data_IF_073860149207
#
_entry.id   IF_073860149207
#
_cell.length_a   1.000
_cell.length_b   1.000
_cell.length_c   1.000
_cell.angle_alpha   90.00
_cell.angle_beta   90.00
_cell.angle_gamma   90.00
#
_symmetry.space_group_name_H-M   'P 1'
#
loop_
_entity.id
_entity.type
_entity.pdbx_description
1 polymer ?
#
# COMPACT_ATOMS: atom_id res chain seq x y z
N UNK A 1 -24.04 0.76 -17.98
CA UNK A 1 -22.79 0.48 -17.66
C UNK A 1 -22.27 -0.55 -17.17
N UNK A 2 -20.95 -1.30 -17.30
CA UNK A 2 -20.55 -2.17 -17.10
C UNK A 2 -19.78 -2.23 -15.87
N UNK A 3 -19.42 -3.57 -15.30
CA UNK A 3 -19.16 -3.96 -14.35
C UNK A 3 -17.61 -4.39 -14.46
N UNK A 4 -16.99 -3.92 -13.17
CA UNK A 4 -14.88 -4.23 -13.33
C UNK A 4 -14.81 -5.00 -11.88
N UNK A 5 -14.01 -5.78 -12.17
CA UNK A 5 -13.35 -6.59 -11.29
C UNK A 5 -12.32 -5.39 -10.52
N UNK A 6 -12.44 -5.45 -9.38
CA UNK A 6 -11.14 -4.77 -8.53
C UNK A 6 -10.03 -4.94 -8.97
N UNK A 7 -9.25 -4.38 -9.37
CA UNK A 7 -7.48 -3.88 -9.73
C UNK A 7 -7.17 -3.07 -8.53
N UNK A 8 -5.65 -3.56 -7.98
CA UNK A 8 -4.83 -2.38 -7.44
C UNK A 8 -3.99 -1.90 -8.50
N UNK A 9 -4.05 -0.61 -8.16
CA UNK A 9 -3.49 0.16 -9.12
C UNK A 9 -1.34 0.05 -8.99
N UNK A 10 -0.66 0.31 -10.19
CA UNK A 10 0.70 0.37 -9.88
C UNK A 10 1.36 1.72 -8.64
N UNK A 11 0.58 2.44 -8.69
CA UNK A 11 0.75 4.01 -7.94
C UNK A 11 0.98 3.38 -6.47
N UNK A 12 1.16 2.30 -5.89
CA UNK A 12 1.45 1.90 -4.16
C UNK A 12 2.66 1.96 -3.93
N UNK A 13 2.72 2.92 -2.98
CA UNK A 13 4.26 2.93 -2.38
C UNK A 13 4.33 3.08 -1.00
N UNK A 14 5.43 2.92 -0.12
CA UNK A 14 5.42 2.96 1.45
C UNK A 14 6.84 3.72 1.66
N UNK A 15 6.57 4.20 2.36
CA UNK A 15 7.61 5.37 3.09
C UNK A 15 8.26 5.35 4.12
N UNK A 16 9.68 4.48 4.61
CA UNK A 16 10.19 4.17 5.93
C UNK A 16 11.09 6.09 6.34
N UNK A 17 10.87 6.43 7.61
CA UNK A 17 11.14 7.20 8.35
C UNK A 17 11.55 6.37 9.41
N UNK A 18 12.15 7.10 10.58
CA UNK A 18 13.16 7.14 11.47
C UNK A 18 12.22 6.43 12.52
N UNK A 19 10.62 7.02 12.29
CA UNK A 19 9.65 6.50 14.01
C UNK A 19 8.31 6.27 13.18
N UNK A 20 8.33 6.10 11.82
CA UNK A 20 7.23 5.39 11.19
C UNK A 20 7.03 4.68 9.68
N UNK A 21 5.79 3.79 9.65
CA UNK A 21 6.00 3.75 8.18
C UNK A 21 4.78 4.23 7.59
N UNK A 22 4.47 4.60 6.18
CA UNK A 22 3.60 5.36 5.61
C UNK A 22 3.05 4.37 3.91
N UNK A 23 2.27 3.88 4.19
CA UNK A 23 1.89 2.79 2.62
C UNK A 23 0.67 3.31 2.77
N UNK A 24 1.05 3.45 0.67
CA UNK A 24 -0.75 3.56 0.08
C UNK A 24 -1.00 2.97 -0.70
N UNK A 25 -2.09 2.45 -0.89
CA UNK A 25 -2.97 1.21 -1.52
C UNK A 25 -3.95 2.20 -2.44
N UNK A 26 -3.84 1.93 -3.73
CA UNK A 26 -5.04 2.50 -4.80
C UNK A 26 -5.76 1.58 -6.11
N UNK A 27 -7.06 1.63 -5.47
CA UNK A 27 -7.79 0.60 -6.64
C UNK A 27 -8.89 1.26 -7.53
N UNK A 28 -8.96 0.50 -8.44
CA UNK A 28 -10.37 0.84 -9.31
C UNK A 28 -11.30 -0.46 -9.50
N UNK A 29 -12.72 -0.23 -9.31
CA UNK A 29 -13.36 -0.96 -9.76
C UNK A 29 -15.10 -0.97 -9.80
N UNK A 30 -15.62 -1.49 -10.57
CA UNK A 30 -17.25 -1.38 -10.50
C UNK A 30 -17.68 -2.49 -10.05
N UNK A 31 -19.10 -2.77 -9.03
CA UNK A 31 -19.18 -1.23 -8.36
C UNK A 31 -18.06 -0.78 -7.52
N UNK A 32 -17.83 0.64 -6.69
CA UNK A 32 -16.65 1.20 -6.38
C UNK A 32 -16.46 -0.24 -5.21
N UNK A 33 -14.91 -0.42 -5.26
CA UNK A 33 -14.49 -1.31 -4.45
C UNK A 33 -14.42 -1.25 -3.10
N UNK A 34 -13.98 -1.76 -1.95
CA UNK A 34 -13.72 -1.85 -0.86
C UNK A 34 -11.79 -2.06 -0.03
N UNK A 35 -11.25 -1.25 0.35
CA UNK A 35 -9.76 -1.41 0.68
C UNK A 35 -9.64 -1.84 2.49
N UNK A 36 -8.65 -2.79 2.69
CA UNK A 36 -8.62 -3.04 3.65
C UNK A 36 -7.04 -3.38 3.96
N UNK A 37 -6.53 -3.15 4.60
CA UNK A 37 -4.91 -3.49 5.36
C UNK A 37 -5.07 -4.95 5.85
N UNK A 38 -4.27 -5.66 5.23
CA UNK A 38 -3.81 -7.16 6.83
C UNK A 38 -2.16 -7.06 7.13
N UNK A 39 -2.27 -7.92 7.78
CA UNK A 39 -0.56 -7.67 8.79
C UNK A 39 -0.61 -9.40 8.96
N UNK A 40 0.28 -9.67 8.91
CA UNK A 40 0.06 -11.37 9.31
C UNK A 40 -1.30 -12.06 8.89
N UNK A 41 -1.74 -12.20 7.63
CA UNK A 41 -3.15 -12.53 7.42
C UNK A 41 -4.28 -11.64 8.06
N UNK A 42 -4.00 -10.90 9.26
CA UNK A 42 -4.76 -10.49 9.87
C UNK A 42 -5.31 -8.97 9.61
N UNK A 43 -6.90 -8.68 9.64
CA UNK A 43 -7.26 -7.54 9.11
C UNK A 43 -6.84 -6.21 10.33
N UNK A 44 -6.15 -5.35 9.91
CA UNK A 44 -6.14 -3.93 10.15
C UNK A 44 -6.96 -2.76 10.48
N UNK A 45 -7.16 -2.85 11.91
CA UNK A 45 -7.99 -1.50 12.45
C UNK A 45 -6.98 -0.20 12.83
N UNK A 46 -8.01 0.35 13.16
CA UNK A 46 -7.13 2.07 13.76
C UNK A 46 -7.23 1.72 15.24
N UNK A 47 -6.26 2.23 15.09
CA UNK A 47 -5.87 1.71 16.75
C UNK A 47 -4.20 3.18 16.90
N UNK A 48 -3.74 3.23 18.14
CA UNK A 48 -2.33 3.99 18.61
C UNK A 48 -1.26 3.64 17.92
N UNK A 49 -1.30 2.32 17.63
CA UNK A 49 -0.10 1.88 16.35
C UNK A 49 -0.20 2.41 15.05
N UNK A 50 -1.84 1.83 14.80
CA UNK A 50 -2.17 1.79 12.86
C UNK A 50 -3.15 3.01 12.60
N UNK A 51 -2.49 3.86 12.35
CA UNK A 51 -3.52 5.32 11.72
C UNK A 51 -3.79 4.76 9.90
N UNK A 52 -5.22 4.45 9.88
CA UNK A 52 -6.00 4.32 8.82
C UNK A 52 -6.23 5.37 8.51
N UNK A 53 -6.20 5.88 6.55
CA UNK A 53 -7.48 6.76 6.37
C UNK A 53 -7.86 6.08 4.91
N UNK A 54 -9.01 6.95 4.53
CA UNK A 54 -9.41 5.96 2.90
C UNK A 54 -9.77 7.43 2.47
N UNK A 55 -9.91 7.29 0.96
CA UNK A 55 -9.68 8.68 0.09
C UNK A 55 -10.57 7.79 -1.07
N UNK A 56 -12.06 8.67 -1.36
CA UNK A 56 -13.10 7.90 -1.83
C UNK A 56 -12.20 9.17 -3.31
N UNK A 57 -11.50 8.87 -4.49
CA UNK A 57 -10.67 9.57 -5.48
C UNK A 57 -11.90 10.01 -6.71
N UNK A 58 -12.99 8.83 -6.83
CA UNK A 58 -13.77 8.86 -7.41
C UNK A 58 -15.17 8.05 -7.55
N UNK A 59 -16.10 7.95 -8.47
CA UNK A 59 -17.27 6.77 -7.91
C UNK A 59 -16.78 5.12 -8.01
N UNK A 60 -15.26 4.95 -9.07
CA UNK A 60 -15.00 3.86 -9.04
C UNK A 60 -13.57 3.71 -8.19
N UNK A 61 -13.06 4.39 -7.80
CA UNK A 61 -11.59 4.68 -7.26
C UNK A 61 -11.45 5.05 -5.82
N UNK A 62 -10.56 4.37 -5.49
CA UNK A 62 -10.44 4.56 -3.97
C UNK A 62 -8.83 4.25 -3.75
N UNK A 63 -8.69 4.86 -2.41
CA UNK A 63 -7.30 5.26 -2.01
C UNK A 63 -7.68 4.52 -0.56
N UNK A 64 -6.34 4.27 0.44
CA UNK A 64 -6.18 3.75 1.30
C UNK A 64 -4.45 4.10 1.67
N UNK A 65 -4.46 4.90 2.67
CA UNK A 65 -3.72 5.03 3.72
C UNK A 65 -3.10 4.38 5.00
N UNK A 66 -2.11 3.51 5.52
CA UNK A 66 -2.01 3.24 6.36
C UNK A 66 -0.84 3.84 6.60
N UNK A 67 -0.31 4.40 8.26
CA UNK A 67 1.01 4.94 9.23
C UNK A 67 1.05 4.09 10.43
N UNK A 68 2.11 3.22 10.04
CA UNK A 68 2.49 2.11 11.69
C UNK A 68 3.60 3.27 12.06
N UNK A 69 3.06 3.54 13.52
CA UNK A 69 3.50 4.53 14.78
C UNK A 69 4.24 3.62 15.51
N UNK A 70 5.07 3.22 15.21
CA UNK A 70 6.49 2.40 15.53
C UNK A 70 8.07 2.14 15.33
N UNK A 71 9.09 2.27 16.34
CA UNK A 71 10.33 1.85 15.65
C UNK A 71 9.86 0.99 14.86
N UNK A 72 10.40 0.73 13.40
CA UNK A 72 10.51 -0.01 12.22
C UNK A 72 11.03 -0.90 12.80
N UNK A 73 11.93 -1.81 13.87
CA UNK A 73 12.43 -3.03 14.17
C UNK A 73 11.83 -3.90 14.03
N UNK A 74 10.34 -4.12 13.85
CA UNK A 74 9.97 -5.48 13.60
C UNK A 74 9.46 -5.16 11.80
N UNK A 75 10.00 -6.44 10.76
CA UNK A 75 9.64 -6.62 9.85
C UNK A 75 8.03 -6.31 9.32
N UNK A 76 7.87 -6.05 8.40
CA UNK A 76 6.64 -5.61 7.92
C UNK A 76 6.26 -6.24 6.33
N UNK A 77 7.25 -6.85 6.38
CA UNK A 77 7.35 -8.06 4.92
C UNK A 77 6.19 -9.07 4.72
N UNK A 78 4.97 -8.78 5.52
CA UNK A 78 3.19 -9.69 5.43
C UNK A 78 2.23 -8.32 5.44
N UNK A 79 2.82 -7.31 5.22
CA UNK A 79 1.58 -6.22 5.35
C UNK A 79 1.34 -6.23 3.72
N UNK A 80 -0.01 -6.40 3.40
CA UNK A 80 -0.89 -6.69 2.48
C UNK A 80 -2.24 -5.82 1.81
N UNK A 81 -2.04 -5.14 1.04
CA UNK A 81 -3.84 -4.38 0.93
C UNK A 81 -4.31 -5.18 -0.19
N UNK A 82 -5.98 -5.59 0.03
CA UNK A 82 -6.65 -6.39 -0.49
C UNK A 82 -7.98 -5.44 -1.12
N UNK A 83 -8.29 -5.24 -2.01
CA UNK A 83 -9.27 -4.47 -2.85
C UNK A 83 -10.74 -5.70 -3.13
N UNK A 84 -11.72 -5.80 -2.85
CA UNK A 84 -12.78 -6.19 -2.94
C UNK A 84 -14.23 -5.27 -3.81
N UNK A 85 -15.01 -6.19 -4.27
CA UNK A 85 -16.09 -5.39 -4.69
C UNK A 85 -17.05 -6.99 -5.01
N UNK A 86 -18.57 -6.84 -5.27
CA UNK A 86 -19.07 -7.82 -5.41
C UNK A 86 -18.97 -8.77 -6.95
N UNK A 87 -17.91 -8.27 -7.73
CA UNK A 87 -17.50 -9.40 -8.75
C UNK A 87 -16.26 -10.50 -8.07
N UNK A 88 -15.17 -9.86 -7.19
CA UNK A 88 -14.26 -10.77 -7.02
C UNK A 88 -13.00 -9.60 -5.92
N UNK A 89 -12.17 -10.00 -5.83
CA UNK A 89 -11.07 -9.21 -5.36
C UNK A 89 -9.76 -9.44 -5.72
N UNK A 90 -8.82 -8.54 -5.75
CA UNK A 90 -7.67 -8.31 -5.53
C UNK A 90 -6.34 -8.08 -3.85
N UNK A 91 -4.89 -8.17 -4.36
CA UNK A 91 -4.46 -8.38 -2.76
C UNK A 91 -2.87 -8.34 -3.66
N UNK A 92 -2.31 -7.42 -3.33
CA UNK A 92 -0.90 -6.86 -3.02
C UNK A 92 -0.45 -6.48 -2.02
N UNK A 93 0.76 -7.78 -1.80
CA UNK A 93 2.11 -7.61 -0.81
C UNK A 93 2.89 -6.35 -1.05
N UNK A 94 3.34 -5.82 0.11
CA UNK A 94 4.18 -4.64 0.69
C UNK A 94 5.34 -5.09 0.61
N UNK A 95 6.69 -5.16 0.17
CA UNK A 95 7.88 -5.14 0.55
C UNK A 95 8.15 -3.59 1.13
N UNK A 96 8.42 -3.96 2.29
CA UNK A 96 9.39 -3.08 2.78
C UNK A 96 10.79 -2.47 1.99
N UNK A 97 10.74 -1.93 1.01
CA UNK A 97 12.78 -1.59 1.15
C UNK A 97 13.45 -1.25 1.63
N UNK A 98 13.78 -1.43 2.55
CA UNK A 98 15.07 -0.85 3.38
C UNK A 98 15.73 -0.45 2.35
N UNK A 99 15.50 1.41 2.20
CA UNK A 99 17.23 1.68 2.12
C UNK A 99 17.85 1.94 3.29
N UNK A 100 18.89 0.86 3.11
CA UNK A 100 20.58 1.01 3.58
C UNK A 100 20.55 2.33 3.24
N UNK A 101 20.91 3.20 3.99
CA UNK A 101 21.73 4.64 3.78
C UNK A 101 22.92 4.12 3.42
N UNK A 102 24.09 4.28 2.10
CA UNK A 102 25.23 4.17 1.80
C UNK A 102 25.35 2.66 1.32
N UNK A 103 25.50 2.63 -0.28
CA UNK A 103 26.45 2.43 -1.21
C UNK A 103 26.36 2.63 -2.57
N UNK A 104 26.50 4.12 -3.14
CA UNK A 104 27.76 4.10 -4.00
C UNK A 104 27.80 4.07 -5.26
N UNK A 105 27.79 5.26 -6.27
CA UNK A 105 27.80 5.14 -7.41
C UNK A 105 27.35 4.76 -8.47
N UNK A 106 26.45 5.06 -9.17
CA UNK A 106 25.99 4.40 -10.65
C UNK A 106 27.16 5.69 -11.82
N UNK A 107 28.05 5.73 -11.62
CA UNK A 107 28.37 6.72 -12.87
C UNK A 107 28.00 6.44 -14.21
N UNK A 108 26.85 6.83 -14.63
CA UNK A 108 26.74 6.97 -16.16
C UNK A 108 27.91 7.81 -16.82
N UNK A 109 28.94 6.73 -17.61
CA UNK A 109 29.83 6.90 -18.86
C UNK A 109 28.90 6.93 -19.99
N UNK A 110 28.49 8.49 -20.30
CA UNK A 110 28.68 8.77 -21.31
C UNK A 110 29.71 8.21 -22.44
N UNK A 111 28.58 7.19 -23.36
CA UNK A 111 29.78 7.11 -24.45
C UNK A 111 29.76 8.20 -25.54
N UNK A 112 31.01 8.44 -26.09
CA UNK A 112 31.07 9.38 -27.35
C UNK A 112 30.19 8.44 -28.48
#
# INVERSE_FOLDING_TARGET
MSLVNPLILPSFYCMKTADQLNCSCETVGKPSPTLQWYLDGLPVNHSDKFAISNELLNETRLKIIITVNQPQERDLSTLLCRSSNSLGSASQPFYVLQTSAESQGLSYSTID
#
